data_IF_921924577441
#
_entry.id   IF_921924577441
#
_cell.length_a   1.000
_cell.length_b   1.000
_cell.length_c   1.000
_cell.angle_alpha   90.00
_cell.angle_beta   90.00
_cell.angle_gamma   90.00
#
_symmetry.space_group_name_H-M   'P 1'
#
loop_
_entity.id
_entity.type
_entity.pdbx_description
1 polymer ?
#
# COMPACT_ATOMS: atom_id res chain seq x y z
N UNK A 1 55.76 -16.28 -38.82
CA UNK A 1 54.75 -15.08 -38.54
C UNK A 1 53.36 -16.00 -38.75
N UNK A 2 52.30 -15.75 -38.10
CA UNK A 2 50.89 -16.14 -38.47
C UNK A 2 50.29 -15.56 -37.27
N UNK A 3 49.14 -14.52 -37.15
CA UNK A 3 48.73 -13.91 -36.53
C UNK A 3 47.12 -14.52 -36.83
N UNK A 4 46.61 -15.49 -35.50
CA UNK A 4 44.97 -15.32 -35.96
C UNK A 4 44.07 -14.39 -35.67
N UNK A 5 43.63 -13.74 -36.98
CA UNK A 5 42.22 -12.53 -36.50
C UNK A 5 41.17 -12.61 -35.11
N UNK A 6 41.51 -12.16 -35.04
CA UNK A 6 40.43 -11.96 -33.49
C UNK A 6 39.15 -12.03 -33.91
N UNK A 7 38.56 -13.07 -32.91
CA UNK A 7 37.15 -13.50 -33.73
C UNK A 7 36.15 -12.60 -33.32
N UNK A 8 35.89 -12.29 -35.04
CA UNK A 8 34.64 -10.76 -34.98
C UNK A 8 32.90 -11.60 -33.75
N UNK A 9 32.96 -11.02 -32.68
CA UNK A 9 31.65 -10.75 -32.20
C UNK A 9 30.26 -10.53 -32.86
N UNK A 10 30.02 -11.32 -33.94
CA UNK A 10 28.34 -11.29 -34.48
C UNK A 10 27.37 -11.22 -33.53
N UNK A 11 26.49 -10.14 -33.41
CA UNK A 11 25.23 -10.47 -32.79
C UNK A 11 24.21 -11.41 -33.67
N UNK A 12 24.23 -12.32 -33.27
CA UNK A 12 23.24 -13.14 -33.55
C UNK A 12 21.91 -13.14 -33.92
N UNK A 13 21.24 -12.17 -33.16
CA UNK A 13 19.94 -11.92 -33.80
C UNK A 13 20.01 -10.83 -32.23
N UNK A 14 18.82 -9.72 -32.68
CA UNK A 14 18.07 -8.65 -31.71
C UNK A 14 16.50 -8.96 -31.49
N UNK A 15 15.99 -9.73 -30.27
CA UNK A 15 14.78 -10.01 -30.24
C UNK A 15 14.11 -8.49 -29.76
N UNK A 16 13.09 -8.07 -31.03
CA UNK A 16 12.54 -6.81 -30.17
C UNK A 16 10.95 -7.17 -30.42
N UNK A 17 9.92 -6.79 -29.34
CA UNK A 17 8.68 -7.49 -29.25
C UNK A 17 8.13 -5.88 -29.29
N UNK A 18 7.14 -5.65 -30.59
CA UNK A 18 6.52 -4.08 -30.53
C UNK A 18 5.83 -4.63 -29.82
N UNK A 19 5.60 -3.54 -28.93
CA UNK A 19 4.40 -2.97 -28.23
C UNK A 19 4.03 -1.69 -28.78
N UNK A 20 2.29 -1.35 -28.37
CA UNK A 20 1.44 -0.48 -29.53
C UNK A 20 1.96 0.62 -29.50
N UNK A 21 2.35 1.44 -27.76
CA UNK A 21 2.72 2.30 -27.48
C UNK A 21 4.15 2.79 -26.77
N UNK A 22 4.64 3.69 -26.41
CA UNK A 22 5.44 3.35 -25.22
C UNK A 22 5.04 3.34 -23.71
N UNK A 23 5.66 2.47 -23.21
CA UNK A 23 5.25 2.21 -21.75
C UNK A 23 5.02 3.21 -20.85
N UNK A 24 5.29 4.37 -21.00
CA UNK A 24 4.95 5.75 -20.35
C UNK A 24 3.52 6.39 -20.71
N UNK A 25 3.42 6.04 -21.67
CA UNK A 25 1.59 6.43 -22.56
C UNK A 25 0.96 5.07 -22.04
N UNK A 26 1.47 3.94 -21.49
CA UNK A 26 0.67 3.08 -21.63
C UNK A 26 0.37 2.67 -19.86
N UNK A 27 1.52 3.17 -19.34
CA UNK A 27 1.48 3.10 -17.86
C UNK A 27 0.68 4.53 -17.13
N UNK A 28 0.42 5.96 -17.79
CA UNK A 28 0.12 6.77 -17.16
C UNK A 28 -1.01 6.82 -16.61
N UNK A 29 -0.17 7.35 -15.05
CA UNK A 29 -1.33 7.44 -14.16
C UNK A 29 -2.65 8.65 -14.54
N UNK A 30 -3.80 8.12 -15.02
CA UNK A 30 -4.91 8.84 -15.68
C UNK A 30 -6.08 8.86 -15.06
N UNK A 31 -6.92 9.58 -14.91
CA UNK A 31 -8.20 9.47 -14.54
C UNK A 31 -9.18 9.72 -15.67
N UNK A 32 -8.78 9.99 -16.88
CA UNK A 32 -9.63 10.20 -18.17
C UNK A 32 -10.35 8.80 -18.64
N UNK A 33 -11.43 8.90 -18.29
CA UNK A 33 -12.32 7.42 -19.02
C UNK A 33 -12.23 6.36 -18.14
N UNK A 34 -11.57 6.56 -17.04
CA UNK A 34 -11.08 5.19 -16.21
C UNK A 34 -12.48 5.05 -15.19
N UNK A 35 -12.89 3.41 -15.47
CA UNK A 35 -13.60 3.16 -13.93
C UNK A 35 -13.70 3.13 -13.22
N UNK A 36 -14.79 3.42 -12.38
CA UNK A 36 -15.16 4.07 -10.99
C UNK A 36 -14.33 3.08 -9.81
N UNK A 37 -14.14 2.34 -9.79
CA UNK A 37 -13.13 1.30 -9.39
C UNK A 37 -11.97 1.86 -8.44
N UNK A 38 -11.11 2.99 -9.82
CA UNK A 38 -9.95 3.58 -9.36
C UNK A 38 -10.19 4.53 -8.33
N UNK A 39 -11.49 5.04 -8.33
CA UNK A 39 -11.39 6.59 -8.06
C UNK A 39 -12.06 5.75 -6.24
N UNK A 40 -12.71 4.74 -5.98
CA UNK A 40 -13.24 4.15 -4.69
C UNK A 40 -11.62 3.48 -4.12
N UNK A 41 -10.69 2.84 -4.80
CA UNK A 41 -9.43 2.18 -4.69
C UNK A 41 -8.74 3.89 -3.53
N UNK A 42 -8.49 4.45 -4.75
CA UNK A 42 -7.80 5.80 -4.22
C UNK A 42 -8.83 6.69 -2.97
N UNK A 43 -9.69 6.76 -2.92
CA UNK A 43 -10.35 6.94 -1.83
C UNK A 43 -10.28 6.07 -0.76
N UNK A 44 -9.90 4.96 -0.86
CA UNK A 44 -9.36 3.82 0.40
C UNK A 44 -8.02 4.32 0.90
N UNK A 45 -7.25 4.45 -0.40
CA UNK A 45 -5.53 5.38 -0.20
C UNK A 45 -5.26 5.90 1.21
N UNK A 46 -6.45 6.91 0.91
CA UNK A 46 -6.59 8.36 1.21
C UNK A 46 -7.36 8.12 2.72
N UNK A 47 -8.78 7.78 3.09
CA UNK A 47 -9.45 7.82 3.85
C UNK A 47 -8.91 6.10 4.93
N UNK A 48 -8.17 5.38 4.65
CA UNK A 48 -7.73 4.50 5.66
C UNK A 48 -6.79 5.07 6.50
N UNK A 49 -5.42 5.82 6.00
CA UNK A 49 -4.58 6.31 6.83
C UNK A 49 -5.09 7.56 7.40
N UNK A 50 -5.91 8.43 6.62
CA UNK A 50 -6.30 9.53 7.81
C UNK A 50 -7.40 8.72 8.79
N UNK A 51 -8.26 7.41 8.64
CA UNK A 51 -8.37 7.17 10.02
C UNK A 51 -7.82 6.64 11.00
N UNK A 52 -7.01 5.66 10.66
CA UNK A 52 -5.54 5.70 11.67
C UNK A 52 -4.74 6.42 12.11
N UNK A 53 -4.83 7.87 11.61
CA UNK A 53 -4.23 8.91 12.29
C UNK A 53 -5.06 9.66 13.45
N UNK A 54 -6.39 9.55 12.86
CA UNK A 54 -7.04 10.10 13.71
C UNK A 54 -7.33 9.42 14.78
N UNK A 55 -7.49 7.67 15.00
CA UNK A 55 -7.38 6.58 16.06
C UNK A 55 -5.97 7.10 17.01
N UNK A 56 -5.11 7.03 16.07
CA UNK A 56 -3.90 7.38 16.84
C UNK A 56 -4.10 8.53 17.79
N UNK A 57 -4.99 9.81 16.87
CA UNK A 57 -4.12 10.84 17.69
C UNK A 57 -5.32 10.78 19.35
N UNK A 58 -6.31 10.16 19.23
CA UNK A 58 -7.15 9.72 20.24
C UNK A 58 -6.70 8.98 21.20
N UNK A 59 -6.00 7.97 20.54
CA UNK A 59 -5.01 7.06 21.02
C UNK A 59 -4.13 7.96 22.41
N UNK A 60 -3.05 8.68 21.57
CA UNK A 60 -2.06 9.36 22.25
C UNK A 60 -3.07 10.35 23.30
N UNK A 61 -3.86 11.24 23.36
CA UNK A 61 -4.63 11.98 24.06
C UNK A 61 -5.40 11.19 24.96
N UNK A 62 -5.96 10.12 24.79
CA UNK A 62 -6.05 8.93 26.09
C UNK A 62 -5.51 8.77 27.07
N UNK A 63 -5.91 8.58 28.66
CA UNK A 63 -5.01 7.88 29.65
C UNK A 63 -5.70 6.52 29.53
N UNK A 64 -5.12 5.78 28.86
CA UNK A 64 -5.07 4.58 29.07
C UNK A 64 -3.68 3.70 29.24
N UNK A 65 -3.87 2.36 29.59
CA UNK A 65 -2.83 1.65 30.21
C UNK A 65 -1.92 0.98 28.72
N UNK A 66 -0.90 0.53 29.01
CA UNK A 66 -0.39 -0.37 27.96
C UNK A 66 -0.20 0.70 26.69
N UNK A 67 -0.50 1.95 26.21
CA UNK A 67 -0.59 2.66 25.36
C UNK A 67 0.53 2.17 23.61
N UNK A 68 1.04 2.19 24.32
CA UNK A 68 2.38 1.94 23.34
C UNK A 68 2.10 0.30 22.71
N UNK A 69 1.31 -0.62 23.10
CA UNK A 69 0.87 -1.91 22.32
C UNK A 69 -0.40 -1.41 21.46
N UNK A 70 -1.31 -0.68 21.97
CA UNK A 70 -2.32 0.24 21.30
C UNK A 70 -2.06 0.73 19.91
N UNK A 71 -0.74 1.72 20.42
CA UNK A 71 -0.07 2.48 19.15
C UNK A 71 0.06 1.61 17.88
N UNK A 72 1.01 0.56 18.07
CA UNK A 72 1.45 -0.42 17.22
C UNK A 72 0.43 -1.05 16.75
N UNK A 73 -0.66 -1.36 17.44
CA UNK A 73 -1.76 -2.19 16.60
C UNK A 73 -2.38 -1.45 15.83
N UNK A 74 -2.80 -0.25 16.63
CA UNK A 74 -3.37 0.70 15.29
C UNK A 74 -2.57 1.39 14.26
N UNK A 75 -1.27 1.15 14.17
CA UNK A 75 -0.56 1.87 12.79
C UNK A 75 -0.67 0.40 12.74
N UNK A 76 -0.99 -0.73 12.28
CA UNK A 76 -0.94 -2.02 11.60
C UNK A 76 -2.27 -2.30 10.57
N UNK A 77 -2.13 -2.31 9.38
CA UNK A 77 -3.12 -2.83 8.62
C UNK A 77 -3.04 -4.11 7.85
N UNK A 78 -4.01 -4.70 8.53
CA UNK A 78 -3.94 -6.81 8.27
C UNK A 78 -4.99 -6.62 6.35
N UNK A 79 -4.84 -7.56 6.18
CA UNK A 79 -5.53 -7.83 4.80
C UNK A 79 -4.94 -6.96 3.63
N UNK A 80 -3.79 -6.91 3.15
CA UNK A 80 -3.64 -6.07 1.65
C UNK A 80 -4.33 -6.27 0.52
N UNK A 81 -4.96 -5.43 0.12
CA UNK A 81 -5.43 -5.12 -1.27
C UNK A 81 -4.56 -4.12 -2.01
N UNK A 82 -3.92 -4.50 -3.16
CA UNK A 82 -2.98 -4.25 -4.04
C UNK A 82 -3.74 -4.11 -5.61
N UNK A 83 -3.69 -2.92 -6.24
CA UNK A 83 -4.20 -2.23 -7.02
C UNK A 83 -3.22 -1.71 -8.22
N UNK A 84 -3.68 -2.67 -9.37
CA UNK A 84 -2.62 -2.06 -10.90
C UNK A 84 -3.66 -0.68 -11.00
N UNK A 85 -2.93 0.34 -11.41
CA UNK A 85 -3.12 1.08 -11.82
C UNK A 85 -3.30 0.95 -13.29
N UNK A 86 -2.52 0.60 -13.77
CA UNK A 86 -2.92 0.52 -15.55
C UNK A 86 -4.01 -0.82 -16.15
N UNK A 87 -3.60 -1.63 -15.20
CA UNK A 87 -4.48 -2.65 -16.11
C UNK A 87 -5.95 -2.94 -15.17
N UNK A 88 -5.70 -2.30 -13.65
CA UNK A 88 -7.34 -2.28 -13.07
C UNK A 88 -6.96 -3.69 -12.48
N UNK A 89 -6.26 -4.24 -12.31
CA UNK A 89 -6.04 -5.90 -11.57
C UNK A 89 -6.20 -5.77 -10.15
N UNK A 90 -7.17 -6.19 -9.41
CA UNK A 90 -7.00 -6.47 -7.75
C UNK A 90 -5.78 -7.91 -7.99
N UNK A 91 -4.88 -7.26 -6.66
CA UNK A 91 -4.48 -8.78 -5.50
C UNK A 91 -4.89 -8.54 -4.55
N UNK A 92 -4.82 -9.79 -3.39
CA UNK A 92 -5.45 -9.63 -2.55
C UNK A 92 -4.12 -10.41 -1.30
N UNK A 93 -3.68 -10.21 -0.51
CA UNK A 93 -2.82 -10.74 0.22
C UNK A 93 -3.19 -10.99 1.63
N UNK A 94 -3.73 -11.95 2.15
CA UNK A 94 -4.29 -11.95 3.44
C UNK A 94 -3.24 -12.34 4.20
N UNK A 95 -2.65 -12.40 4.61
CA UNK A 95 -1.43 -12.57 5.26
C UNK A 95 -0.12 -11.31 4.71
N UNK A 96 -0.35 -10.26 5.48
CA UNK A 96 0.32 -9.11 5.16
C UNK A 96 -0.34 -7.87 6.17
N UNK A 97 0.93 -7.08 5.68
CA UNK A 97 0.68 -6.01 7.00
C UNK A 97 1.02 -4.62 5.86
N UNK A 98 -0.17 -3.61 6.35
CA UNK A 98 0.59 -2.36 5.90
C UNK A 98 0.80 -1.02 7.06
N UNK A 99 2.04 -0.55 6.88
CA UNK A 99 2.07 0.58 7.96
C UNK A 99 1.60 1.81 7.64
N UNK A 100 -0.06 2.14 8.51
CA UNK A 100 -1.06 3.00 8.44
C UNK A 100 -1.64 2.94 7.31
N UNK A 101 -2.17 1.19 7.12
CA UNK A 101 -2.85 0.45 6.00
C UNK A 101 -3.25 1.57 4.20
N UNK A 102 -2.20 1.84 4.62
CA UNK A 102 -1.79 2.00 2.71
C UNK A 102 -0.52 2.23 2.36
N UNK A 103 -0.51 1.93 0.89
CA UNK A 103 0.67 1.78 0.17
C UNK A 103 0.51 2.73 -1.54
N UNK A 104 1.76 3.09 -1.92
CA UNK A 104 1.45 3.16 -3.28
C UNK A 104 3.13 3.09 -3.66
N UNK A 105 3.53 2.27 -4.91
CA UNK A 105 4.71 2.06 -5.03
C UNK A 105 4.84 1.49 -6.61
N UNK A 106 5.94 2.45 -7.33
CA UNK A 106 6.42 1.62 -8.80
C UNK A 106 7.88 0.73 -8.35
N UNK A 107 7.38 -0.68 -9.11
CA UNK A 107 8.85 -1.64 -8.80
C UNK A 107 9.76 -1.03 -9.79
N UNK A 108 9.59 -0.09 -11.09
CA UNK A 108 10.19 0.36 -12.24
C UNK A 108 9.98 1.32 -12.54
N UNK A 109 10.87 2.67 -12.97
CA UNK A 109 10.52 3.82 -13.93
C UNK A 109 9.43 3.85 -14.96
N UNK A 110 9.68 2.54 -15.45
CA UNK A 110 8.01 2.43 -16.43
C UNK A 110 7.19 1.69 -16.37
N UNK A 111 7.13 0.71 -14.87
CA UNK A 111 6.06 0.04 -14.70
C UNK A 111 4.75 0.99 -14.05
N UNK A 112 3.63 0.05 -13.79
CA UNK A 112 2.24 0.86 -13.58
C UNK A 112 2.10 1.11 -11.72
N UNK A 113 2.39 1.96 -11.43
CA UNK A 113 1.96 2.54 -10.10
C UNK A 113 1.08 1.26 -9.41
N UNK A 114 1.06 0.86 -8.28
CA UNK A 114 0.44 0.26 -7.37
C UNK A 114 0.29 0.63 -6.67
N UNK A 115 -1.20 0.45 -5.96
CA UNK A 115 -1.68 1.23 -4.96
C UNK A 115 -2.25 0.10 -4.11
N UNK A 116 -2.24 0.61 -2.63
CA UNK A 116 -2.54 -0.46 -1.95
C UNK A 116 -3.36 0.09 -0.97
N UNK A 117 -4.26 -0.68 -0.05
CA UNK A 117 -4.76 -0.25 1.20
C UNK A 117 -4.99 -1.45 2.00
N UNK A 118 -5.16 -1.50 3.45
CA UNK A 118 -5.11 -2.42 4.47
C UNK A 118 -6.38 -2.34 4.94
N UNK A 119 -7.09 -3.40 5.19
CA UNK A 119 -7.70 -3.35 6.85
C UNK A 119 -7.27 -2.38 8.12
N UNK A 120 -7.39 -1.60 8.62
CA UNK A 120 -7.36 -0.95 9.90
C UNK A 120 -7.93 -1.76 11.36
N UNK A 121 -7.83 -3.02 11.38
CA UNK A 121 -8.55 -3.55 12.23
C UNK A 121 -8.34 -2.97 14.10
N UNK A 122 -7.35 -2.58 14.13
CA UNK A 122 -6.51 -1.97 15.64
C UNK A 122 -7.25 -1.07 15.52
N UNK A 123 -7.06 -0.22 14.59
CA UNK A 123 -7.99 1.23 14.68
C UNK A 123 -9.38 1.09 15.25
N UNK A 124 -9.76 -0.15 14.10
CA UNK A 124 -11.42 -0.26 14.50
C UNK A 124 -11.42 -0.84 15.96
N UNK A 125 -11.01 -1.57 16.58
CA UNK A 125 -10.93 -2.16 17.91
C UNK A 125 -10.76 -0.98 19.09
N UNK A 126 -9.48 -0.54 18.60
CA UNK A 126 -9.41 0.83 19.56
C UNK A 126 -10.71 1.68 19.81
N UNK A 127 -11.05 2.26 18.61
CA UNK A 127 -12.08 3.33 18.85
C UNK A 127 -13.46 2.76 19.50
N UNK A 128 -13.98 1.50 18.48
CA UNK A 128 -15.03 0.68 19.10
C UNK A 128 -14.72 0.53 21.43
N UNK A 129 -13.33 -0.21 21.88
CA UNK A 129 -13.43 -0.56 23.08
C UNK A 129 -12.80 0.77 24.26
N UNK A 130 -12.56 1.67 23.61
CA UNK A 130 -12.10 2.57 23.94
C UNK A 130 -12.53 3.07 25.08
N UNK A 131 -14.27 3.39 25.32
CA UNK A 131 -14.90 3.57 26.70
C UNK A 131 -14.24 2.46 27.43
N UNK A 132 -14.69 1.06 27.11
CA UNK A 132 -14.34 -0.20 28.31
C UNK A 132 -12.69 0.38 29.35
N UNK A 133 -11.99 0.77 28.26
CA UNK A 133 -10.75 0.56 28.75
C UNK A 133 -10.35 1.71 29.54
N UNK A 134 -10.61 3.44 29.41
CA UNK A 134 -10.56 4.10 30.06
C UNK A 134 -11.71 4.02 31.64
N UNK A 135 -12.98 3.39 31.70
CA UNK A 135 -13.47 3.07 32.89
C UNK A 135 -12.65 1.64 33.55
N UNK A 136 -12.00 0.82 32.79
CA UNK A 136 -10.92 -0.09 33.47
C UNK A 136 -9.67 0.15 34.19
N UNK A 137 -8.91 1.36 33.72
CA UNK A 137 -8.05 2.33 34.24
C UNK A 137 -8.45 3.04 35.47
N UNK A 138 -9.75 3.36 35.29
CA UNK A 138 -9.78 4.53 36.48
C UNK A 138 -10.50 4.01 37.77
N UNK A 139 -11.17 2.67 37.65
CA UNK A 139 -11.37 1.75 38.80
C UNK A 139 -9.94 1.01 38.80
N UNK A 140 -9.07 1.15 38.64
CA UNK A 140 -7.62 0.63 39.20
C UNK A 140 -6.60 1.40 39.94
N UNK A 141 -6.95 2.89 39.76
CA UNK A 141 -6.56 4.08 40.64
C UNK A 141 -7.55 4.57 42.03
N UNK A 142 -8.89 3.98 41.99
CA UNK A 142 -9.33 3.88 43.17
C UNK A 142 -8.93 2.43 44.10
#
# INVERSE_FOLDING_TARGET
AVGHPAGAMSVLGSHFQPIADSLETLNRFTFTGKSIIRYLVFAACIAVPAFILVALVVCIRSRIRRKWLWIIFILLGFVQFRFDWATGHFEIQPISFALFGASAFRPSPYAPWILGFAIPVGAIIFLVSRRRLLLGDATQEA
#
